data_IF_587211888284
#
_entry.id   IF_587211888284
#
_cell.length_a   1.000
_cell.length_b   1.000
_cell.length_c   1.000
_cell.angle_alpha   90.00
_cell.angle_beta   90.00
_cell.angle_gamma   90.00
#
_symmetry.space_group_name_H-M   'P 1'
#
loop_
_entity.id
_entity.type
_entity.pdbx_description
1 polymer ?
#
# COMPACT_ATOMS: atom_id res chain seq x y z
N UNK A 1 -2.24 -12.46 8.66
CA UNK A 1 -3.15 -11.55 9.26
C UNK A 1 -2.55 -9.64 7.90
N UNK A 2 -3.16 -9.54 7.44
CA UNK A 2 -3.46 -8.84 6.35
C UNK A 2 -2.93 -7.07 6.68
N UNK A 3 -1.97 -6.68 6.34
CA UNK A 3 -1.70 -5.11 6.94
C UNK A 3 -2.43 -4.03 5.68
N UNK A 4 -2.93 -3.25 6.05
CA UNK A 4 -3.91 -2.25 5.04
C UNK A 4 -3.26 -0.71 5.61
N UNK A 5 -3.07 -0.04 4.65
CA UNK A 5 -2.59 1.37 4.90
C UNK A 5 -3.62 2.23 4.52
N UNK A 6 -3.51 3.79 5.13
CA UNK A 6 -4.64 4.70 4.60
C UNK A 6 -4.09 5.31 3.85
N UNK A 7 -4.28 6.18 2.78
CA UNK A 7 -3.39 7.19 1.70
C UNK A 7 -2.68 8.00 2.52
N UNK A 8 -3.10 8.74 3.78
CA UNK A 8 -2.26 9.89 4.62
C UNK A 8 -1.15 9.12 5.49
N UNK A 9 -1.53 7.74 6.01
CA UNK A 9 -0.17 6.66 6.66
C UNK A 9 0.69 6.84 5.72
N UNK A 10 0.49 5.95 4.45
CA UNK A 10 1.57 6.05 3.50
C UNK A 10 2.42 7.66 3.01
N UNK A 11 2.12 8.31 2.89
CA UNK A 11 2.49 9.65 2.68
C UNK A 11 3.25 9.67 3.99
N UNK A 12 2.43 9.43 5.44
CA UNK A 12 3.62 10.10 6.52
C UNK A 12 5.15 8.83 6.61
N UNK A 13 4.05 8.36 6.76
CA UNK A 13 5.29 6.93 6.61
C UNK A 13 6.56 7.15 5.86
N UNK A 14 6.59 7.72 4.60
CA UNK A 14 7.36 8.18 3.51
C UNK A 14 8.36 9.71 3.79
N UNK A 15 7.86 9.93 4.39
CA UNK A 15 8.49 11.79 4.99
C UNK A 15 9.30 11.13 6.08
N UNK A 16 9.22 10.43 6.85
CA UNK A 16 10.13 9.70 8.01
C UNK A 16 11.61 9.11 7.61
N UNK A 17 12.97 9.36 8.63
CA UNK A 17 14.30 8.82 7.98
C UNK A 17 14.15 7.11 7.76
N UNK A 18 14.86 6.42 7.21
CA UNK A 18 14.70 5.01 6.89
C UNK A 18 15.28 4.70 8.25
N UNK A 19 15.91 5.25 9.54
CA UNK A 19 15.81 4.76 10.66
C UNK A 19 14.41 4.58 11.87
N UNK A 20 14.03 5.88 11.43
CA UNK A 20 12.07 5.67 11.89
C UNK A 20 11.53 4.68 11.62
N UNK A 21 11.37 4.29 10.35
CA UNK A 21 10.88 3.50 9.15
C UNK A 21 11.12 2.57 9.37
N UNK A 22 12.48 2.18 9.96
CA UNK A 22 12.39 0.42 10.53
C UNK A 22 11.74 0.17 12.28
N UNK A 23 11.55 1.55 12.60
CA UNK A 23 11.20 1.32 13.94
C UNK A 23 9.38 1.13 13.82
N UNK A 24 8.79 1.89 13.02
CA UNK A 24 7.51 1.98 12.52
C UNK A 24 7.47 0.41 12.17
N UNK A 25 7.81 -0.12 11.36
CA UNK A 25 7.96 -1.44 10.80
C UNK A 25 8.05 -2.56 11.73
N UNK A 26 8.80 -2.04 12.71
CA UNK A 26 8.72 -2.99 13.93
C UNK A 26 7.53 -3.39 14.59
N UNK A 27 6.83 -1.92 14.93
CA UNK A 27 5.70 -1.65 15.67
C UNK A 27 4.57 -2.57 14.49
N UNK A 28 4.61 -1.78 13.12
CA UNK A 28 3.39 -2.84 12.76
C UNK A 28 3.51 -4.57 12.91
N UNK A 29 4.88 -4.80 12.60
CA UNK A 29 4.84 -6.29 12.89
C UNK A 29 4.20 -6.95 14.28
N UNK A 30 4.31 -6.23 15.29
CA UNK A 30 3.85 -6.20 16.54
C UNK A 30 2.64 -6.37 16.69
N UNK A 31 2.12 -5.39 15.88
CA UNK A 31 0.96 -5.14 15.81
C UNK A 31 0.10 -6.35 15.20
N UNK A 32 0.89 -6.87 14.10
CA UNK A 32 -0.08 -7.73 13.05
C UNK A 32 0.24 -9.39 13.63
N UNK A 33 1.14 -9.61 14.25
CA UNK A 33 1.12 -10.76 15.37
C UNK A 33 -0.10 -10.56 16.47
N UNK A 34 -0.70 -9.79 17.38
CA UNK A 34 -1.77 -9.54 18.07
C UNK A 34 -2.80 -8.51 18.02
N UNK A 35 -3.42 -7.43 17.12
CA UNK A 35 -4.26 -6.58 17.16
C UNK A 35 -4.62 -6.32 18.32
N UNK A 36 -5.72 -7.57 18.53
CA UNK A 36 -6.29 -7.76 20.11
C UNK A 36 -5.90 -7.29 21.12
N UNK A 37 -4.37 -7.25 20.95
CA UNK A 37 -3.58 -6.87 23.05
C UNK A 37 -4.16 -5.64 23.25
N UNK A 38 -4.81 -5.91 24.89
CA UNK A 38 -5.25 -4.92 25.71
C UNK A 38 -4.40 -3.89 26.00
N UNK A 39 -2.91 -3.71 25.71
CA UNK A 39 -1.98 -2.97 25.59
C UNK A 39 -2.64 -1.37 24.60
N UNK A 40 -2.68 -2.09 23.28
CA UNK A 40 -3.53 -1.05 22.50
C UNK A 40 -5.04 -0.48 22.42
N UNK A 41 -5.24 -0.84 23.76
CA UNK A 41 -6.84 -0.25 23.92
C UNK A 41 -6.85 0.94 24.91
N UNK A 42 -7.88 1.76 24.24
CA UNK A 42 -8.10 3.50 25.01
C UNK A 42 -9.24 3.58 24.69
N UNK A 43 -9.82 3.83 26.01
CA UNK A 43 -11.26 4.07 26.04
C UNK A 43 -11.76 5.06 25.04
N UNK A 44 -11.00 6.46 25.06
CA UNK A 44 -11.06 7.32 24.82
C UNK A 44 -10.88 6.94 22.72
N UNK A 45 -10.40 5.93 22.44
CA UNK A 45 -10.19 5.73 20.68
C UNK A 45 -10.95 5.03 19.97
N UNK A 46 -12.09 4.77 20.71
CA UNK A 46 -12.36 3.35 20.25
C UNK A 46 -13.26 3.78 19.08
N UNK A 47 -13.43 3.51 18.05
CA UNK A 47 -12.97 2.30 17.69
C UNK A 47 -11.38 1.82 17.66
N UNK A 48 -10.32 2.61 17.39
CA UNK A 48 -8.97 2.55 17.20
C UNK A 48 -8.15 2.33 18.33
N UNK A 49 -6.62 1.83 17.56
CA UNK A 49 -6.12 1.09 18.88
C UNK A 49 -5.03 1.94 18.25
N UNK A 50 -4.07 2.16 19.72
CA UNK A 50 -2.90 2.68 19.56
C UNK A 50 -1.61 2.02 19.32
N UNK A 51 -0.11 2.33 19.53
CA UNK A 51 1.18 1.36 19.56
C UNK A 51 1.89 2.31 19.10
N UNK A 52 3.27 2.51 20.01
CA UNK A 52 4.54 3.53 20.10
C UNK A 52 4.95 2.37 19.36
N UNK A 53 6.06 3.38 18.13
CA UNK A 53 7.48 2.81 17.72
C UNK A 53 8.91 2.88 19.32
N UNK A 54 9.62 1.82 18.89
CA UNK A 54 10.67 2.27 19.90
C UNK A 54 11.16 3.16 20.90
N UNK A 55 10.94 4.34 20.14
CA UNK A 55 10.95 6.13 20.37
C UNK A 55 10.16 6.63 21.42
N UNK A 56 8.92 6.23 21.63
CA UNK A 56 7.59 6.56 22.07
C UNK A 56 6.96 7.73 21.71
N UNK A 57 7.92 8.48 20.97
CA UNK A 57 7.63 9.77 20.16
C UNK A 57 6.25 9.78 19.29
N UNK A 58 6.50 8.58 18.11
CA UNK A 58 5.60 8.31 17.62
C UNK A 58 4.64 7.62 18.02
N UNK A 59 3.17 7.31 17.32
CA UNK A 59 2.07 6.85 17.90
C UNK A 59 1.16 6.37 16.38
N UNK A 60 1.27 4.86 16.19
CA UNK A 60 0.42 4.39 14.97
C UNK A 60 -0.73 4.15 15.39
N UNK A 61 -1.91 4.64 14.72
CA UNK A 61 -3.30 4.26 15.00
C UNK A 61 -3.79 3.29 14.08
N UNK A 62 -4.58 2.52 14.38
CA UNK A 62 -4.90 1.71 13.88
C UNK A 62 -6.53 0.75 14.30
N UNK A 63 -7.03 0.29 12.92
CA UNK A 63 -8.25 -0.46 13.41
C UNK A 63 -8.05 -2.12 13.09
N UNK A 64 -8.41 -2.96 14.07
CA UNK A 64 -8.88 -4.03 13.57
C UNK A 64 -10.30 -3.87 12.35
N UNK A 65 -10.34 -4.88 11.64
CA UNK A 65 -11.62 -4.82 10.63
C UNK A 65 -12.48 -6.25 10.91
N UNK A 66 -13.06 -6.32 11.98
CA UNK A 66 -14.05 -7.55 12.39
C UNK A 66 -14.35 -8.42 11.31
N UNK A 67 -14.10 -9.64 11.51
CA UNK A 67 -14.33 -10.85 10.63
C UNK A 67 -13.32 -10.82 9.23
N UNK A 68 -12.53 -9.87 9.19
CA UNK A 68 -11.92 -9.97 7.67
C UNK A 68 -9.91 -10.11 7.94
N UNK A 69 -9.58 -10.85 9.26
CA UNK A 69 -8.18 -10.90 9.23
C UNK A 69 -7.25 -9.78 8.66
N UNK A 70 -8.14 -8.10 8.68
CA UNK A 70 -7.35 -7.06 8.39
C UNK A 70 -7.00 -6.44 9.55
N UNK A 71 -5.71 -5.55 9.36
CA UNK A 71 -5.27 -4.70 10.42
C UNK A 71 -5.12 -3.07 8.99
N UNK A 72 -6.18 -2.16 9.32
CA UNK A 72 -6.08 -0.82 9.12
C UNK A 72 -5.52 -0.52 9.75
N UNK A 73 -4.17 0.69 9.16
CA UNK A 73 -3.30 1.18 9.65
C UNK A 73 -3.56 3.12 9.28
N UNK A 74 -4.53 3.73 10.41
CA UNK A 74 -5.06 5.01 9.99
C UNK A 74 -4.68 5.94 10.03
N UNK A 75 -3.90 6.15 10.49
CA UNK A 75 -2.46 8.03 11.32
C UNK A 75 -1.42 7.29 12.02
N UNK A 76 -0.77 8.31 11.10
CA UNK A 76 0.97 8.30 11.88
C UNK A 76 1.20 9.75 12.48
N UNK A 77 1.33 9.72 13.83
CA UNK A 77 1.91 11.09 14.13
C UNK A 77 3.07 11.51 13.45
N UNK A 78 3.25 13.03 12.94
CA UNK A 78 4.32 13.44 12.17
C UNK A 78 5.01 14.26 13.35
N UNK A 79 6.30 15.09 13.34
CA UNK A 79 7.51 15.18 13.65
C UNK A 79 6.47 16.70 14.41
N UNK A 80 5.16 17.09 14.26
CA UNK A 80 5.04 18.65 14.30
C UNK A 80 3.94 18.41 15.78
N UNK A 81 4.01 17.12 15.91
CA UNK A 81 2.42 16.60 16.93
C UNK A 81 3.11 15.25 17.69
N UNK A 82 4.22 15.52 17.91
CA UNK A 82 4.68 14.46 18.74
C UNK A 82 4.49 14.03 20.25
N UNK A 83 3.52 12.70 20.57
CA UNK A 83 3.40 11.89 21.36
C UNK A 83 4.26 12.47 22.72
N UNK A 84 3.69 12.93 23.86
CA UNK A 84 3.92 13.65 24.88
C UNK A 84 3.56 13.20 26.72
N UNK A 85 4.16 11.46 26.84
CA UNK A 85 3.66 10.74 27.88
C UNK A 85 3.42 11.86 29.18
N UNK A 86 3.96 12.73 29.04
CA UNK A 86 3.85 13.59 30.48
C UNK A 86 2.74 14.26 30.67
N UNK A 87 1.66 14.73 29.50
CA UNK A 87 0.84 15.43 29.16
C UNK A 87 -0.85 14.01 29.35
N UNK A 88 -1.84 14.63 29.91
CA UNK A 88 -2.99 13.88 29.70
C UNK A 88 -3.28 13.95 28.08
N UNK A 89 -4.42 12.78 28.08
CA UNK A 89 -4.76 12.76 26.34
C UNK A 89 -5.28 13.54 26.11
N UNK A 90 -6.11 14.48 26.83
CA UNK A 90 -6.59 16.27 26.20
C UNK A 90 -5.49 17.14 25.61
N UNK A 91 -4.32 17.04 26.33
CA UNK A 91 -3.31 17.79 26.21
C UNK A 91 -2.13 17.46 25.31
N UNK A 92 -1.79 15.94 25.39
CA UNK A 92 -1.36 15.12 24.49
C UNK A 92 -1.32 16.09 23.07
N UNK A 93 -0.39 16.56 22.21
CA UNK A 93 -0.28 16.95 20.77
C UNK A 93 -0.61 15.96 19.76
N UNK A 94 -0.11 14.65 20.02
CA UNK A 94 -0.33 14.00 18.92
C UNK A 94 -2.36 13.34 19.11
N UNK A 95 -2.34 13.17 20.96
CA UNK A 95 -3.93 12.39 20.85
C UNK A 95 -5.16 13.89 20.68
N UNK A 96 -4.38 15.10 20.82
CA UNK A 96 -5.40 16.30 20.26
C UNK A 96 -5.41 16.34 18.48
N UNK A 97 -4.57 16.02 18.05
CA UNK A 97 -4.97 16.08 16.97
C UNK A 97 -5.31 14.91 15.87
N UNK A 98 -5.44 13.74 16.41
CA UNK A 98 -5.77 12.36 16.13
C UNK A 98 -7.24 12.78 16.04
N UNK A 99 -7.57 13.26 17.26
CA UNK A 99 -8.98 13.40 18.18
C UNK A 99 -10.18 14.54 17.11
N UNK A 100 -8.99 15.69 17.06
CA UNK A 100 -9.51 16.80 15.87
C UNK A 100 -9.84 16.10 14.35
N UNK A 101 -8.76 14.99 13.72
CA UNK A 101 -9.02 14.35 12.75
C UNK A 101 -10.38 14.11 12.64
N UNK A 102 -10.12 12.97 13.78
CA UNK A 102 -11.39 12.40 13.93
C UNK A 102 -12.97 13.09 13.64
N UNK A 103 -13.22 13.99 14.81
CA UNK A 103 -14.42 14.75 15.00
C UNK A 103 -14.77 15.48 13.39
N UNK A 104 -13.52 15.88 12.72
CA UNK A 104 -14.12 16.45 11.39
C UNK A 104 -13.81 15.51 10.02
N UNK A 105 -14.07 13.96 10.74
CA UNK A 105 -14.20 13.25 9.59
C UNK A 105 -13.07 13.69 8.13
N UNK A 106 -11.97 13.50 8.92
CA UNK A 106 -10.59 13.22 8.13
C UNK A 106 -9.77 12.22 8.39
N UNK A 107 -10.30 11.31 8.97
CA UNK A 107 -9.44 9.87 9.26
C UNK A 107 -10.56 9.04 7.72
N UNK A 108 -9.66 8.72 6.97
CA UNK A 108 -10.34 7.53 6.16
C UNK A 108 -10.27 6.41 6.90
N UNK A 109 -11.95 5.84 6.51
CA UNK A 109 -12.07 4.59 7.20
C UNK A 109 -11.67 3.28 5.69
N UNK A 110 -11.44 2.17 6.16
CA UNK A 110 -11.47 1.25 5.44
C UNK A 110 -12.70 0.38 4.25
N UNK A 111 -11.90 0.64 3.11
CA UNK A 111 -13.29 0.35 2.26
C UNK A 111 -12.64 -0.42 1.40
N UNK A 112 -12.75 -1.89 1.40
CA UNK A 112 -12.18 -2.92 0.69
C UNK A 112 -11.50 -2.57 -0.63
N UNK A 113 -12.68 -2.03 -1.60
CA UNK A 113 -12.49 -1.76 -3.07
C UNK A 113 -11.40 -0.66 -2.98
N UNK A 114 -11.67 0.15 -2.53
CA UNK A 114 -11.01 1.42 -2.14
C UNK A 114 -8.90 1.28 -1.61
N UNK A 115 -9.28 0.43 -0.44
CA UNK A 115 -7.46 0.44 -0.09
C UNK A 115 -7.06 -0.72 -0.37
N UNK A 116 -7.87 -2.40 -1.00
CA UNK A 116 -6.98 -3.13 -1.59
C UNK A 116 -6.70 -3.22 -2.95
N UNK A 117 -7.93 -2.26 -3.21
CA UNK A 117 -7.89 -2.28 -4.94
C UNK A 117 -8.96 -3.42 -5.50
N UNK A 118 -9.51 -2.59 -6.89
CA UNK A 118 -10.56 -3.42 -7.33
C UNK A 118 -9.77 -3.67 -8.82
N UNK A 119 -9.92 -5.16 -9.72
CA UNK A 119 -9.66 -5.33 -10.34
C UNK A 119 -10.98 -5.69 -11.36
N UNK A 120 -10.95 -4.96 -12.17
CA UNK A 120 -12.22 -4.78 -13.60
C UNK A 120 -11.43 -5.54 -14.78
N UNK A 121 -12.20 -6.12 -15.36
CA UNK A 121 -11.81 -6.75 -16.64
C UNK A 121 -12.72 -5.76 -17.57
N UNK A 122 -12.73 -4.83 -18.83
CA UNK A 122 -13.25 -4.79 -19.36
C UNK A 122 -12.76 -5.21 -21.64
N UNK A 123 -13.44 -5.20 -21.52
CA UNK A 123 -13.49 -6.11 -23.11
C UNK A 123 -13.49 -4.65 -24.15
N UNK A 124 -12.26 -4.28 -25.04
CA UNK A 124 -12.43 -3.25 -25.50
C UNK A 124 -12.52 -3.58 -27.34
N UNK A 125 -13.49 -3.22 -27.58
CA UNK A 125 -13.49 -3.23 -29.46
C UNK A 125 -12.06 -3.47 -29.98
N UNK A 126 -10.96 -2.81 -29.60
CA UNK A 126 -10.08 -2.49 -30.50
C UNK A 126 -8.53 -3.69 -29.52
N UNK A 127 -9.05 -4.14 -28.01
CA UNK A 127 -8.32 -4.92 -27.18
C UNK A 127 -8.73 -5.51 -26.14
N UNK A 128 -9.36 -7.02 -26.78
CA UNK A 128 -10.24 -7.80 -26.15
C UNK A 128 -9.83 -8.25 -24.33
N UNK A 129 -8.54 -7.97 -23.93
CA UNK A 129 -7.93 -8.21 -22.76
C UNK A 129 -7.27 -6.41 -22.07
N UNK A 130 -8.34 -5.76 -21.61
CA UNK A 130 -7.83 -4.96 -21.41
C UNK A 130 -8.11 -4.93 -19.80
N UNK A 131 -7.76 -4.38 -19.28
CA UNK A 131 -8.05 -4.69 -17.32
C UNK A 131 -7.83 -3.13 -17.07
N UNK A 132 -8.34 -2.71 -15.94
CA UNK A 132 -8.31 -1.89 -14.87
C UNK A 132 -8.44 -1.87 -13.76
N UNK A 133 -6.89 -1.83 -12.68
CA UNK A 133 -7.05 -1.76 -11.65
C UNK A 133 -7.45 -0.38 -10.63
N UNK A 134 -8.26 -0.47 -9.54
CA UNK A 134 -8.53 0.98 -9.08
C UNK A 134 -7.88 1.08 -7.78
N UNK A 135 -7.32 1.68 -7.00
CA UNK A 135 -6.98 1.92 -5.58
C UNK A 135 -6.37 3.18 -5.12
N UNK A 136 -6.91 3.60 -4.10
CA UNK A 136 -5.99 4.71 -3.07
C UNK A 136 -6.03 6.17 -4.23
N UNK A 137 -7.23 6.25 -5.01
CA UNK A 137 -7.53 7.14 -5.98
C UNK A 137 -6.24 7.28 -7.18
N UNK A 138 -5.81 5.63 -7.60
CA UNK A 138 -4.90 5.88 -8.98
C UNK A 138 -5.71 4.57 -9.82
N UNK A 139 -5.95 4.37 -10.78
CA UNK A 139 -6.34 3.55 -12.13
C UNK A 139 -4.92 3.25 -12.77
N UNK A 140 -4.69 1.68 -12.66
CA UNK A 140 -3.76 1.09 -13.41
C UNK A 140 -4.28 0.48 -14.29
N UNK A 141 -4.19 1.38 -15.38
CA UNK A 141 -4.81 0.46 -16.94
C UNK A 141 -3.89 -0.13 -18.00
N UNK A 142 -4.31 -1.60 -18.06
CA UNK A 142 -3.35 -2.32 -19.06
C UNK A 142 -4.11 -3.40 -20.19
N UNK A 143 -3.44 -3.30 -20.65
CA UNK A 143 -3.12 -3.97 -22.05
C UNK A 143 -3.19 -5.40 -22.04
N UNK A 144 -3.65 -6.73 -22.51
CA UNK A 144 -2.90 -7.56 -22.24
C UNK A 144 -2.91 -8.06 -23.52
N UNK A 145 -1.49 -8.10 -24.46
CA UNK A 145 -0.93 -7.96 -25.42
C UNK A 145 -0.64 -9.62 -25.95
N UNK A 146 -1.10 -10.85 -26.04
CA UNK A 146 -0.63 -11.92 -26.68
C UNK A 146 0.31 -12.11 -27.82
N UNK A 147 1.37 -12.36 -27.46
CA UNK A 147 2.41 -12.61 -28.19
C UNK A 147 2.11 -13.74 -29.65
N UNK A 148 0.85 -14.76 -30.02
CA UNK A 148 1.04 -15.76 -30.47
C UNK A 148 1.30 -17.12 -29.96
N UNK A 149 1.64 -17.71 -28.80
CA UNK A 149 2.40 -18.58 -27.90
C UNK A 149 1.41 -18.81 -26.63
N UNK A 150 2.64 -18.13 -25.59
CA UNK A 150 2.06 -18.13 -24.41
C UNK A 150 2.20 -17.22 -23.22
N UNK A 151 2.59 -16.04 -23.64
CA UNK A 151 2.64 -14.88 -23.02
C UNK A 151 1.96 -12.95 -23.45
N UNK A 152 1.89 -12.27 -22.13
CA UNK A 152 1.38 -11.91 -21.85
C UNK A 152 1.88 -9.92 -21.84
N UNK A 153 2.27 -9.44 -22.89
CA UNK A 153 2.91 -7.92 -22.24
C UNK A 153 2.19 -7.09 -21.44
N UNK A 154 2.70 -6.23 -21.29
CA UNK A 154 0.91 -5.51 -20.28
C UNK A 154 1.92 -3.64 -20.61
N UNK A 155 1.72 -3.05 -21.64
CA UNK A 155 1.89 -1.49 -21.23
C UNK A 155 0.83 -0.55 -20.22
N UNK A 156 1.59 -0.10 -19.45
CA UNK A 156 1.29 0.05 -18.28
C UNK A 156 0.87 1.98 -18.13
N UNK A 157 -0.50 1.91 -18.11
CA UNK A 157 -1.07 3.47 -18.02
C UNK A 157 -1.28 4.28 -16.34
N UNK A 158 -0.62 5.36 -16.34
CA UNK A 158 -1.05 5.39 -14.58
C UNK A 158 -1.81 6.42 -14.67
N UNK A 159 -2.97 6.70 -13.76
CA UNK A 159 -3.92 8.24 -13.52
C UNK A 159 -3.42 8.80 -11.94
N UNK A 160 -3.32 9.81 -12.25
CA UNK A 160 -3.89 9.91 -10.05
C UNK A 160 -5.02 10.96 -10.25
N UNK A 161 -6.18 10.76 -9.87
CA UNK A 161 -7.18 11.51 -9.83
C UNK A 161 -7.09 12.18 -9.01
N UNK A 162 -6.13 12.92 -8.58
CA UNK A 162 -5.90 13.86 -6.94
C UNK A 162 -5.02 14.65 -7.92
N UNK A 163 -4.22 14.56 -8.93
CA UNK A 163 -3.05 15.56 -9.41
C UNK A 163 -2.12 15.52 -8.42
N UNK A 164 -1.71 14.59 -7.51
CA UNK A 164 -0.43 15.85 -6.61
C UNK A 164 0.48 14.90 -6.64
N UNK A 165 0.70 13.78 -7.69
CA UNK A 165 2.70 12.97 -7.90
C UNK A 165 2.82 12.80 -6.91
N UNK A 166 2.50 11.89 -6.40
CA UNK A 166 3.34 11.47 -4.85
C UNK A 166 3.70 10.22 -5.66
N UNK A 167 4.81 9.68 -5.64
CA UNK A 167 5.60 8.58 -6.62
C UNK A 167 5.42 7.68 -5.33
N UNK A 168 5.37 7.61 -4.12
CA UNK A 168 5.15 6.48 -2.81
C UNK A 168 4.10 6.05 -2.94
N UNK A 169 2.92 6.57 -2.93
CA UNK A 169 1.18 6.11 -3.46
C UNK A 169 1.19 5.83 -4.57
N UNK A 170 2.27 5.94 -5.69
CA UNK A 170 2.69 5.76 -7.34
C UNK A 170 2.87 4.34 -6.79
N UNK A 171 4.16 3.64 -6.29
CA UNK A 171 4.80 2.60 -5.59
C UNK A 171 4.00 1.60 -5.08
N UNK A 172 3.13 2.03 -4.13
CA UNK A 172 2.00 1.73 -3.15
C UNK A 172 1.21 0.67 -4.18
N UNK A 173 0.32 1.42 -4.68
CA UNK A 173 -0.70 1.18 -5.53
C UNK A 173 -0.34 0.17 -6.71
N UNK A 174 0.64 0.33 -6.77
CA UNK A 174 1.37 -0.31 -8.35
C UNK A 174 1.86 -1.82 -7.86
N UNK A 175 2.27 -2.29 -6.53
CA UNK A 175 2.67 -3.42 -6.05
C UNK A 175 1.15 -3.90 -5.19
N UNK A 176 0.36 -3.52 -4.87
CA UNK A 176 -1.14 -4.03 -4.75
C UNK A 176 -1.23 -4.64 -5.95
N UNK A 177 -1.25 -3.84 -6.90
CA UNK A 177 -1.67 -4.39 -8.45
C UNK A 177 -1.19 -6.04 -8.65
N UNK A 178 0.14 -5.71 -8.63
CA UNK A 178 0.76 -6.74 -8.68
C UNK A 178 0.32 -8.02 -7.93
N UNK A 179 0.48 -8.09 -6.80
CA UNK A 179 0.30 -9.00 -5.80
C UNK A 179 -1.36 -9.51 -6.29
N UNK A 180 -2.26 -8.22 -5.91
CA UNK A 180 -3.68 -8.65 -6.73
C UNK A 180 -4.15 -9.43 -8.04
N UNK A 181 -3.09 -9.06 -9.08
CA UNK A 181 -3.26 -9.92 -10.38
C UNK A 181 -2.42 -11.35 -10.53
N UNK A 182 -1.52 -11.50 -9.57
CA UNK A 182 -0.77 -12.78 -9.35
C UNK A 182 -1.73 -13.80 -8.88
N UNK A 183 -2.66 -13.05 -7.89
CA UNK A 183 -3.48 -14.04 -7.17
C UNK A 183 -4.93 -14.15 -7.97
N UNK A 184 -5.08 -13.39 -8.88
CA UNK A 184 -6.26 -13.56 -9.57
C UNK A 184 -5.65 -14.88 -10.77
N UNK A 185 -4.65 -14.54 -11.24
CA UNK A 185 -4.29 -15.56 -12.30
C UNK A 185 -4.07 -16.93 -11.32
N UNK A 186 -3.27 -17.05 -10.17
CA UNK A 186 -3.01 -18.15 -9.40
C UNK A 186 -4.54 -19.10 -9.07
N UNK A 187 -5.25 -18.04 -8.61
CA UNK A 187 -6.99 -18.82 -8.77
C UNK A 187 -7.19 -18.96 -9.96
N UNK A 188 -6.81 -18.78 -11.19
CA UNK A 188 -7.49 -19.69 -12.48
C UNK A 188 -6.89 -20.34 -12.33
N UNK A 189 -5.56 -20.64 -12.60
CA UNK A 189 -4.74 -21.35 -13.00
C UNK A 189 -3.68 -21.17 -14.64
N UNK A 190 -3.69 -19.95 -14.22
CA UNK A 190 -3.01 -18.94 -15.30
C UNK A 190 -1.59 -18.69 -15.44
N UNK A 191 -0.90 -18.96 -16.35
CA UNK A 191 0.20 -18.83 -16.32
C UNK A 191 0.57 -16.84 -17.00
N UNK A 192 1.57 -16.39 -16.53
CA UNK A 192 1.92 -14.87 -16.99
C UNK A 192 3.09 -14.80 -16.82
N UNK A 193 3.50 -13.89 -18.02
CA UNK A 193 5.05 -13.07 -17.65
C UNK A 193 5.04 -11.86 -17.56
N UNK A 194 5.11 -11.28 -17.15
CA UNK A 194 4.80 -9.68 -16.87
C UNK A 194 6.16 -9.18 -17.93
N UNK A 195 6.16 -8.43 -18.69
CA UNK A 195 6.98 -7.59 -19.44
C UNK A 195 7.26 -6.55 -19.42
N UNK A 196 8.05 -5.42 -19.23
CA UNK A 196 7.97 -3.93 -18.73
C UNK A 196 9.17 -3.32 -19.56
N UNK A 197 8.54 -2.42 -20.29
CA UNK A 197 9.67 -1.28 -21.45
C UNK A 197 10.73 -0.79 -20.09
N UNK A 198 12.02 -0.73 -20.21
CA UNK A 198 12.88 0.09 -19.44
C UNK A 198 12.78 1.31 -19.95
N UNK A 199 11.62 2.09 -20.95
CA UNK A 199 11.56 3.48 -21.13
C UNK A 199 10.25 3.70 -20.38
N UNK A 200 9.02 2.54 -19.95
CA UNK A 200 7.74 2.65 -19.42
C UNK A 200 8.28 2.81 -17.62
N UNK A 201 9.50 2.55 -16.55
CA UNK A 201 9.42 2.98 -15.34
C UNK A 201 10.88 3.72 -15.40
N UNK A 202 11.14 4.21 -14.68
CA UNK A 202 12.26 5.79 -13.92
C UNK A 202 12.87 4.32 -13.46
N UNK A 203 14.33 4.72 -13.32
CA UNK A 203 15.44 3.98 -12.49
C UNK A 203 14.92 3.80 -10.90
N UNK A 204 14.26 4.95 -10.30
CA UNK A 204 13.38 4.96 -8.55
C UNK A 204 12.22 4.19 -8.51
N UNK A 205 11.53 3.75 -9.33
CA UNK A 205 10.54 2.75 -9.30
C UNK A 205 11.12 1.38 -9.37
N UNK A 206 12.04 1.03 -10.33
CA UNK A 206 13.33 -0.14 -10.53
C UNK A 206 13.13 -0.25 -9.26
N UNK A 207 14.23 0.39 -8.72
CA UNK A 207 14.83 0.23 -7.72
C UNK A 207 13.82 0.11 -6.39
N UNK A 208 12.46 0.83 -6.25
CA UNK A 208 11.75 0.45 -5.48
C UNK A 208 11.18 -1.06 -5.45
N UNK A 209 10.89 -1.69 -6.83
CA UNK A 209 10.35 -2.58 -7.19
C UNK A 209 11.01 -3.97 -6.68
N UNK A 210 12.47 -3.57 -6.98
CA UNK A 210 13.46 -4.49 -6.55
C UNK A 210 13.81 -4.81 -4.88
N UNK A 211 13.44 -3.50 -4.16
CA UNK A 211 13.57 -4.00 -2.44
C UNK A 211 12.49 -4.50 -2.20
N UNK A 212 11.22 -4.18 -2.82
CA UNK A 212 10.16 -4.67 -2.14
C UNK A 212 9.44 -5.61 -2.35
N UNK A 213 10.14 -6.56 -3.66
CA UNK A 213 9.82 -7.83 -4.01
C UNK A 213 11.00 -9.09 -3.96
N UNK A 214 11.13 -9.83 -3.15
CA UNK A 214 12.66 -10.59 -3.25
C UNK A 214 12.52 -11.11 -4.53
N UNK A 215 14.27 -10.58 -4.35
CA UNK A 215 15.24 -10.33 -5.88
C UNK A 215 14.79 -11.65 -7.14
N UNK A 216 14.63 -12.90 -6.34
CA UNK A 216 14.47 -14.10 -6.51
C UNK A 216 13.54 -14.50 -7.62
N UNK A 217 12.51 -13.70 -7.77
CA UNK A 217 11.88 -14.00 -8.66
C UNK A 217 11.90 -12.61 -10.27
N UNK A 218 12.46 -11.85 -9.85
CA UNK A 218 12.73 -10.52 -10.86
C UNK A 218 14.01 -11.22 -11.60
N UNK A 219 13.91 -11.62 -12.96
CA UNK A 219 15.13 -11.56 -14.24
C UNK A 219 15.13 -10.21 -15.47
N UNK A 220 16.16 -9.97 -15.36
CA UNK A 220 16.85 -8.96 -16.53
C UNK A 220 17.04 -9.46 -17.17
N UNK A 221 16.60 -9.12 -18.66
CA UNK A 221 16.93 -9.84 -19.76
C UNK A 221 18.24 -8.62 -20.28
N UNK A 222 19.18 -8.99 -20.64
CA UNK A 222 20.38 -8.12 -20.72
C UNK A 222 20.24 -8.34 -22.38
N UNK A 223 19.66 -9.51 -22.95
CA UNK A 223 19.93 -9.12 -24.62
C UNK A 223 19.11 -8.06 -25.14
N UNK A 224 17.81 -7.86 -24.47
CA UNK A 224 16.69 -7.32 -25.41
C UNK A 224 16.42 -6.07 -24.80
N UNK A 225 17.14 -5.10 -23.89
CA UNK A 225 17.06 -4.61 -23.20
C UNK A 225 15.40 -4.41 -22.81
N UNK A 226 15.17 -5.12 -21.79
CA UNK A 226 13.57 -5.18 -21.21
C UNK A 226 13.94 -5.74 -19.83
N UNK A 227 13.19 -4.71 -18.70
CA UNK A 227 12.89 -5.51 -16.94
C UNK A 227 11.68 -6.42 -17.64
N UNK A 228 11.99 -7.43 -17.31
CA UNK A 228 10.64 -8.66 -16.67
C UNK A 228 10.84 -9.08 -16.08
N UNK A 229 9.24 -8.96 -15.53
CA UNK A 229 8.83 -9.85 -14.16
C UNK A 229 8.47 -11.24 -14.73
N UNK A 230 8.96 -12.43 -14.52
CA UNK A 230 8.15 -13.72 -14.17
C UNK A 230 7.68 -13.78 -13.06
N UNK A 231 6.34 -13.63 -13.00
CA UNK A 231 5.22 -14.04 -12.14
C UNK A 231 4.83 -15.89 -12.10
N UNK A 232 5.46 -16.56 -11.18
CA UNK A 232 5.00 -18.25 -11.62
C UNK A 232 3.79 -18.71 -10.83
#
# INVERSE_FOLDING_TARGET
>A
MDEVRSRRFIKQYHSFSRTDQGHIDKAIQRILQDPTLNAYKRYYLTPYRQEHPSNAQHTLFFEEIQGQNIVFFVWLNDYQCLHDTTKPHKQDPCLVEFTRLRQNGELETFDKDYHLGKLTALPKPSSPYYVKFEVIDYEIHFHILSDGTDFYTMGVGYHDNQSDDDINLTMHSFKLFLDRFAEHLNANQQTFEFRLEPNALNQEMINILTDTHDNTEWQVDQDNEFFYLRLI
#
